data_IF_302365499389
#
_entry.id   IF_302365499389
#
_cell.length_a   1.000
_cell.length_b   1.000
_cell.length_c   1.000
_cell.angle_alpha   90.00
_cell.angle_beta   90.00
_cell.angle_gamma   90.00
#
_symmetry.space_group_name_H-M   'P 1'
#
loop_
_entity.id
_entity.type
_entity.pdbx_description
1 polymer ?
#
# COMPACT_ATOMS: atom_id res chain seq x y z
N UNK A 1 -17.90 30.19 -1.37
CA UNK A 1 -16.73 30.16 -2.58
C UNK A 1 -15.38 30.90 -2.23
N UNK A 2 -15.42 32.16 -1.14
CA UNK A 2 -14.74 33.22 -1.38
C UNK A 2 -13.64 32.90 -0.09
N UNK A 3 -13.88 32.13 0.96
CA UNK A 3 -12.72 32.02 2.11
C UNK A 3 -11.99 30.62 1.87
N UNK A 4 -12.38 29.46 0.73
CA UNK A 4 -11.16 28.71 0.63
C UNK A 4 -10.33 28.74 -0.72
N UNK A 5 -10.37 29.98 -1.17
CA UNK A 5 -9.25 30.01 -1.76
C UNK A 5 -8.20 31.29 -0.88
N UNK A 6 -8.63 31.67 -0.02
CA UNK A 6 -7.61 32.48 1.03
C UNK A 6 -6.82 31.37 1.87
N UNK A 7 -7.40 30.24 2.16
CA UNK A 7 -6.84 29.15 3.18
C UNK A 7 -5.36 28.28 1.92
N UNK A 8 -6.16 28.11 0.74
CA UNK A 8 -5.18 27.22 0.46
C UNK A 8 -3.95 28.44 -0.15
N UNK A 9 -4.47 29.75 -0.62
CA UNK A 9 -3.19 30.71 -0.43
C UNK A 9 -2.23 31.10 0.20
N UNK A 10 -2.39 30.59 1.90
CA UNK A 10 -1.83 30.89 2.93
C UNK A 10 -0.80 29.23 2.98
N UNK A 11 -1.35 28.28 2.69
CA UNK A 11 -0.56 27.19 2.40
C UNK A 11 0.27 27.10 1.19
N UNK A 12 0.23 27.65 -0.19
CA UNK A 12 0.84 27.46 -0.78
C UNK A 12 2.13 28.48 -0.68
N UNK A 13 1.90 29.58 -0.33
CA UNK A 13 2.75 30.79 0.32
C UNK A 13 3.75 30.20 0.87
N UNK A 14 3.10 29.63 2.11
CA UNK A 14 4.04 28.91 3.55
C UNK A 14 5.13 27.90 2.68
N UNK A 15 4.80 27.11 1.71
CA UNK A 15 5.61 26.28 0.75
C UNK A 15 6.53 27.07 0.02
N UNK A 16 6.10 28.08 -0.32
CA UNK A 16 6.93 28.41 -1.58
C UNK A 16 7.80 29.67 -0.31
N UNK A 17 7.76 30.19 0.06
CA UNK A 17 8.55 31.10 1.21
C UNK A 17 9.97 30.16 1.96
N UNK A 18 9.16 28.76 2.17
CA UNK A 18 10.46 28.02 2.79
C UNK A 18 11.50 27.23 1.90
N UNK A 19 11.10 27.24 0.28
CA UNK A 19 11.93 26.81 -0.80
C UNK A 19 12.67 27.85 -1.25
N UNK A 20 12.67 28.80 -1.30
CA UNK A 20 13.28 29.64 -1.81
C UNK A 20 14.40 30.44 -0.57
N UNK A 21 15.14 30.14 1.01
CA UNK A 21 15.94 30.49 1.87
C UNK A 21 16.94 29.49 1.71
N UNK A 22 16.83 28.24 2.00
CA UNK A 22 17.36 27.12 2.29
C UNK A 22 18.25 26.36 1.08
N UNK A 23 19.35 26.82 0.33
CA UNK A 23 20.02 25.98 -0.28
C UNK A 23 21.38 25.40 0.16
N UNK A 24 20.94 25.71 1.77
CA UNK A 24 22.12 25.00 2.66
C UNK A 24 21.84 24.92 4.00
N UNK A 25 20.43 24.57 3.76
CA UNK A 25 20.07 23.44 4.91
C UNK A 25 19.28 22.24 4.61
N UNK A 26 19.43 21.92 2.99
CA UNK A 26 18.93 20.53 2.78
C UNK A 26 19.20 19.10 2.90
N UNK A 27 21.14 19.36 3.17
CA UNK A 27 21.88 18.62 3.52
C UNK A 27 21.24 16.82 4.27
N UNK A 28 20.44 17.45 5.24
CA UNK A 28 20.25 16.36 6.16
C UNK A 28 18.84 16.19 6.35
N UNK A 29 18.00 16.16 5.28
CA UNK A 29 16.87 15.17 4.84
C UNK A 29 17.02 14.13 3.98
N UNK A 30 17.24 13.00 5.05
CA UNK A 30 17.03 11.97 4.97
C UNK A 30 16.30 11.53 3.72
N UNK A 31 16.92 11.38 2.35
CA UNK A 31 16.02 11.39 1.01
C UNK A 31 15.98 9.33 1.60
N UNK A 32 14.56 9.24 1.50
CA UNK A 32 13.81 7.87 1.74
C UNK A 32 14.43 7.27 0.07
N UNK A 33 15.02 6.64 -0.18
CA UNK A 33 15.63 5.79 -0.91
C UNK A 33 14.39 4.71 -1.18
N UNK A 34 13.66 4.44 -2.63
CA UNK A 34 12.55 3.57 -2.90
C UNK A 34 12.90 2.56 -3.79
N UNK A 35 12.58 1.44 -3.97
CA UNK A 35 12.54 1.04 -5.31
C UNK A 35 11.31 0.46 -5.68
N UNK A 36 11.43 0.80 -6.81
CA UNK A 36 9.79 0.58 -7.86
C UNK A 36 10.48 -0.48 -8.43
N UNK A 37 9.78 -2.28 -8.15
CA UNK A 37 10.01 -3.27 -8.61
C UNK A 37 8.56 -3.68 -9.86
N UNK A 38 9.12 -4.12 -10.80
CA UNK A 38 7.93 -4.95 -11.52
C UNK A 38 7.64 -6.35 -12.14
N UNK A 39 6.51 -6.68 -11.64
CA UNK A 39 6.06 -8.25 -12.25
C UNK A 39 5.20 -8.41 -13.54
N UNK A 40 5.88 -9.03 -14.35
CA UNK A 40 5.27 -9.11 -15.39
C UNK A 40 4.25 -10.43 -15.49
N UNK A 41 2.77 -10.20 -15.80
CA UNK A 41 1.84 -11.06 -15.24
C UNK A 41 1.28 -12.25 -16.05
N UNK A 42 2.33 -12.25 -17.05
CA UNK A 42 2.72 -13.55 -18.17
C UNK A 42 3.48 -14.81 -17.10
N UNK A 43 3.98 -14.26 -16.49
CA UNK A 43 4.78 -15.21 -15.68
C UNK A 43 4.13 -15.33 -14.22
N UNK A 44 3.02 -15.23 -14.08
CA UNK A 44 2.17 -15.83 -13.32
C UNK A 44 2.05 -17.19 -13.27
N UNK A 45 2.44 -18.01 -12.18
CA UNK A 45 1.68 -19.14 -12.07
C UNK A 45 1.13 -19.37 -10.48
N UNK A 46 0.17 -19.92 -10.60
CA UNK A 46 -1.07 -20.35 -9.57
C UNK A 46 -0.56 -20.64 -8.45
N UNK A 47 -0.09 -20.40 -7.23
CA UNK A 47 0.09 -20.56 -5.85
C UNK A 47 -0.88 -21.05 -4.99
N UNK A 48 -1.14 -22.35 -4.82
CA UNK A 48 -1.67 -22.87 -3.89
C UNK A 48 -1.65 -22.64 -2.41
N UNK A 49 -2.51 -22.31 -1.33
CA UNK A 49 -2.44 -22.15 -0.01
C UNK A 49 -2.46 -23.44 0.78
N UNK A 50 -1.43 -24.26 1.39
CA UNK A 50 -2.37 -25.34 1.71
C UNK A 50 -2.49 -25.04 3.55
N UNK A 51 -3.35 -24.04 4.08
CA UNK A 51 -3.45 -23.59 5.06
C UNK A 51 -4.85 -22.96 5.38
N UNK A 52 -6.31 -24.39 5.59
CA UNK A 52 -7.56 -23.96 5.51
C UNK A 52 -7.82 -23.02 6.18
N UNK A 53 -7.09 -22.57 7.70
CA UNK A 53 -7.06 -21.28 8.48
C UNK A 53 -7.02 -20.08 7.96
N UNK A 54 -6.97 -20.06 6.65
CA UNK A 54 -6.32 -18.52 5.53
C UNK A 54 -7.81 -18.59 5.14
N UNK A 55 -8.39 -16.98 4.84
CA UNK A 55 -9.42 -16.41 4.04
C UNK A 55 -8.76 -14.76 3.85
N UNK A 56 -9.11 -14.77 2.13
CA UNK A 56 -9.01 -13.49 1.94
C UNK A 56 -10.27 -12.82 2.06
N UNK A 57 -10.21 -11.60 1.91
CA UNK A 57 -12.00 -10.74 2.07
C UNK A 57 -11.81 -9.87 1.97
N UNK A 58 -12.61 -9.38 0.59
CA UNK A 58 -12.80 -8.23 -0.04
C UNK A 58 -12.93 -6.91 1.17
N UNK A 59 -12.50 -5.61 0.36
CA UNK A 59 -13.25 -4.38 1.59
C UNK A 59 -14.53 -4.16 0.94
N UNK A 60 -15.16 -3.95 1.99
CA UNK A 60 -16.73 -3.07 1.95
C UNK A 60 -16.80 -1.59 2.11
N UNK A 61 -16.93 -1.01 1.11
CA UNK A 61 -17.29 0.42 1.23
C UNK A 61 -18.75 0.65 2.38
N UNK A 62 -18.38 1.80 3.25
CA UNK A 62 -19.24 1.94 4.12
C UNK A 62 -19.32 1.17 5.43
N UNK A 63 -18.17 -0.02 5.39
CA UNK A 63 -18.78 -0.50 6.17
C UNK A 63 -17.16 -0.97 6.93
N UNK A 64 -15.67 -1.18 6.45
CA UNK A 64 -14.37 -1.81 6.92
C UNK A 64 -13.79 -0.81 6.86
N UNK A 65 -14.10 0.70 6.77
CA UNK A 65 -13.31 1.74 6.68
C UNK A 65 -11.83 1.82 8.19
N UNK A 66 -12.90 1.35 9.56
CA UNK A 66 -12.54 1.49 10.58
C UNK A 66 -11.52 0.12 10.87
N UNK A 67 -11.96 -0.85 10.13
CA UNK A 67 -10.86 -1.88 10.63
C UNK A 67 -10.09 -1.93 8.86
N UNK A 68 -9.72 -1.17 7.93
CA UNK A 68 -8.88 -0.55 7.35
C UNK A 68 -7.88 0.15 7.61
N UNK A 69 -8.69 1.20 8.24
CA UNK A 69 -7.74 2.23 9.14
C UNK A 69 -7.16 1.58 10.53
N UNK A 70 -7.47 1.01 11.35
CA UNK A 70 -7.03 0.16 12.52
C UNK A 70 -5.71 -0.72 11.85
N UNK A 71 -6.18 -1.65 11.32
CA UNK A 71 -4.99 -3.11 10.53
C UNK A 71 -3.80 -2.17 9.85
N UNK A 72 -4.17 -1.13 8.92
CA UNK A 72 -2.71 -0.28 8.56
C UNK A 72 -1.78 0.20 9.64
N UNK A 73 -2.96 0.69 10.37
CA UNK A 73 -1.61 1.82 11.67
C UNK A 73 -0.90 0.66 12.11
N UNK A 74 -1.61 -0.49 12.80
CA UNK A 74 -1.00 -1.55 13.19
C UNK A 74 0.36 -2.01 12.72
N UNK A 75 -0.11 -2.52 11.29
CA UNK A 75 0.92 -2.98 10.62
C UNK A 75 2.37 -2.22 10.20
N UNK A 76 1.53 -0.92 9.65
CA UNK A 76 2.53 0.31 9.30
C UNK A 76 2.70 0.74 10.63
N UNK A 77 2.77 0.65 12.09
CA UNK A 77 3.34 1.20 12.79
C UNK A 77 4.64 1.48 12.99
N UNK A 78 5.03 2.68 12.88
CA UNK A 78 6.69 3.22 13.23
C UNK A 78 7.02 4.70 13.83
N UNK A 79 8.10 5.25 14.38
CA UNK A 79 7.60 6.42 15.43
C UNK A 79 7.87 7.53 14.72
N UNK A 80 8.03 7.51 13.44
CA UNK A 80 8.10 8.41 12.29
C UNK A 80 6.92 8.55 11.56
N UNK A 81 6.02 8.19 11.52
CA UNK A 81 4.33 7.84 10.95
C UNK A 81 3.25 8.24 11.33
N UNK A 82 2.58 9.62 11.02
CA UNK A 82 1.44 9.77 11.27
C UNK A 82 0.35 8.49 11.24
N UNK A 83 -0.37 8.39 12.37
CA UNK A 83 -1.16 6.98 12.43
C UNK A 83 -2.41 8.09 11.17
N UNK A 84 -2.56 7.15 10.34
CA UNK A 84 -4.25 7.25 9.82
C UNK A 84 -5.16 7.17 10.69
N UNK A 85 -5.76 8.25 10.16
CA UNK A 85 -7.39 8.31 10.46
C UNK A 85 -8.14 7.57 9.45
N UNK A 86 -9.70 7.43 9.95
CA UNK A 86 -10.88 6.59 9.13
C UNK A 86 -11.16 7.80 8.00
N UNK A 87 -10.79 9.36 8.59
CA UNK A 87 -11.32 10.23 7.21
C UNK A 87 -10.39 10.26 6.29
N UNK A 88 -9.32 9.45 6.55
CA UNK A 88 -8.10 9.49 5.04
C UNK A 88 -8.54 8.27 4.42
N UNK A 89 -8.75 7.11 4.87
CA UNK A 89 -9.60 6.33 4.53
C UNK A 89 -11.32 6.55 3.56
N UNK A 90 -11.60 7.12 3.62
CA UNK A 90 -13.05 7.79 3.12
C UNK A 90 -12.32 9.14 2.12
N UNK A 91 -11.14 9.66 2.15
CA UNK A 91 -10.19 10.64 1.16
C UNK A 91 -9.71 9.41 -0.18
N UNK A 92 -9.21 8.75 0.86
CA UNK A 92 -8.68 7.54 -0.64
C UNK A 92 -9.31 6.89 -1.49
N UNK A 93 -10.53 6.39 -0.94
CA UNK A 93 -11.92 5.60 -1.94
C UNK A 93 -12.43 6.85 -2.68
N UNK A 94 -12.24 7.46 -2.95
CA UNK A 94 -12.82 8.63 -3.41
C UNK A 94 -11.71 9.31 -4.63
N UNK A 95 -10.57 8.99 -4.53
CA UNK A 95 -9.62 8.90 -5.57
C UNK A 95 -10.20 8.33 -6.69
N UNK A 96 -9.49 8.32 -7.80
CA UNK A 96 -9.63 7.96 -9.34
C UNK A 96 -8.55 6.73 -9.38
N UNK A 97 -7.90 6.83 -8.45
CA UNK A 97 -7.12 5.49 -8.76
C UNK A 97 -7.50 4.59 -7.74
N UNK A 98 -8.34 4.52 -6.77
CA UNK A 98 -8.73 3.99 -6.24
C UNK A 98 -9.41 2.54 -6.80
N UNK A 99 -9.61 1.42 -6.53
CA UNK A 99 -10.28 0.23 -7.05
C UNK A 99 -10.90 -0.61 -5.66
N UNK A 100 -11.73 -0.91 -5.40
CA UNK A 100 -12.54 -1.34 -4.13
C UNK A 100 -12.81 -2.84 -4.13
N UNK A 101 -12.52 -3.43 -5.29
CA UNK A 101 -12.73 -4.98 -5.66
C UNK A 101 -11.39 -5.52 -5.58
N UNK A 102 -9.93 -4.74 -5.43
CA UNK A 102 -8.41 -4.96 -4.94
C UNK A 102 -7.87 -4.43 -3.99
N UNK A 103 -9.31 -4.09 -3.14
CA UNK A 103 -8.68 -4.15 -1.51
C UNK A 103 -8.69 -5.18 -0.24
N UNK A 104 -7.50 -6.21 -0.42
CA UNK A 104 -8.10 -7.27 0.62
C UNK A 104 -7.39 -7.05 1.60
N UNK A 105 -8.14 -7.61 2.92
CA UNK A 105 -7.62 -8.14 4.04
C UNK A 105 -7.17 -9.97 4.03
N UNK A 106 -6.65 -10.26 4.61
CA UNK A 106 -6.35 -11.03 4.83
C UNK A 106 -6.64 -12.02 6.27
N UNK A 107 -7.35 -12.92 6.44
CA UNK A 107 -7.48 -13.39 8.11
C UNK A 107 -7.08 -14.80 8.04
N UNK A 108 -6.81 -14.76 9.64
CA UNK A 108 -6.17 -16.22 10.35
C UNK A 108 -7.17 -16.80 11.35
N UNK A 109 -8.15 -17.72 10.63
CA UNK A 109 -9.72 -17.82 11.73
C UNK A 109 -10.56 -16.58 11.35
N UNK A 110 -10.47 -16.13 12.91
CA UNK A 110 -11.87 -15.11 13.25
C UNK A 110 -10.66 -13.65 12.77
N UNK A 111 -9.04 -13.71 12.82
CA UNK A 111 -8.62 -12.41 13.11
C UNK A 111 -7.87 -12.00 11.74
N UNK A 112 -7.99 -10.87 11.81
CA UNK A 112 -7.44 -9.94 10.36
C UNK A 112 -5.97 -9.62 10.95
N UNK A 113 -5.07 -10.41 9.97
CA UNK A 113 -3.68 -10.43 10.33
C UNK A 113 -3.01 -9.61 8.97
N UNK A 114 -3.70 -8.99 7.98
CA UNK A 114 -2.61 -8.38 6.73
C UNK A 114 -3.93 -7.64 5.65
N UNK A 115 -3.21 -6.42 5.24
CA UNK A 115 -4.21 -5.88 4.07
C UNK A 115 -3.10 -5.83 2.93
N UNK A 116 -3.70 -5.79 2.07
CA UNK A 116 -2.78 -5.07 0.79
C UNK A 116 -4.01 -4.84 0.14
N UNK A 117 -3.60 -4.26 -1.19
CA UNK A 117 -4.45 -3.03 -2.04
C UNK A 117 -3.61 -2.81 -3.32
N UNK A 118 -4.48 -2.34 -4.48
CA UNK A 118 -4.07 -2.42 -5.65
C UNK A 118 -4.58 -1.12 -6.37
N UNK A 119 -4.07 -0.28 -6.75
CA UNK A 119 -4.28 0.82 -7.32
C UNK A 119 -3.84 0.94 -8.73
N UNK A 120 -4.59 2.08 -9.79
CA UNK A 120 -4.28 2.61 -10.51
C UNK A 120 -3.91 3.93 -10.74
N UNK A 121 -2.21 3.81 -10.89
CA UNK A 121 -1.96 5.14 -11.24
C UNK A 121 -1.33 5.27 -12.81
N UNK A 122 -1.54 5.97 -13.25
CA UNK A 122 -1.38 6.07 -14.98
C UNK A 122 -1.86 4.90 -15.57
N UNK A 123 -2.73 4.24 -15.38
CA UNK A 123 -3.00 3.45 -16.30
C UNK A 123 -2.93 1.74 -15.71
N UNK A 124 -1.80 2.09 -14.79
CA UNK A 124 -0.36 1.28 -14.34
C UNK A 124 -1.36 0.25 -13.10
N UNK A 125 -1.23 -0.66 -13.11
CA UNK A 125 -1.56 -1.43 -11.61
C UNK A 125 -0.52 -1.14 -10.59
N UNK A 126 -0.58 -0.80 -8.97
CA UNK A 126 0.31 -0.79 -8.37
C UNK A 126 -0.29 -1.69 -6.90
N UNK A 127 0.79 -2.54 -6.53
CA UNK A 127 0.22 -2.79 -5.17
C UNK A 127 0.68 -2.30 -4.24
N UNK A 128 0.22 -1.42 -2.94
CA UNK A 128 0.15 -0.48 -2.04
C UNK A 128 -0.51 -1.10 -0.96
N UNK A 129 0.16 -0.61 0.11
CA UNK A 129 -0.34 -0.86 1.49
C UNK A 129 -0.29 -2.28 2.02
N UNK A 130 0.49 -3.20 1.18
CA UNK A 130 0.75 -4.36 1.22
C UNK A 130 1.43 -4.51 2.44
N UNK A 131 0.90 -5.55 4.04
CA UNK A 131 1.72 -5.95 5.27
C UNK A 131 1.06 -6.74 5.91
N UNK A 132 1.56 -7.23 6.77
CA UNK A 132 0.98 -8.32 7.83
C UNK A 132 1.57 -7.96 9.12
N UNK A 133 0.73 -7.75 10.07
CA UNK A 133 1.23 -7.68 11.63
C UNK A 133 2.13 -8.31 11.81
N UNK A 134 2.75 -7.66 12.92
CA UNK A 134 4.30 -8.17 13.36
C UNK A 134 4.07 -9.59 13.98
N UNK A 135 3.10 -9.56 15.14
CA UNK A 135 3.33 -11.29 15.35
C UNK A 135 3.05 -12.47 14.27
N UNK A 136 2.53 -12.10 13.09
CA UNK A 136 2.18 -13.06 11.87
C UNK A 136 3.20 -12.97 11.00
N UNK A 137 4.42 -12.37 10.76
CA UNK A 137 4.97 -12.22 10.05
C UNK A 137 6.21 -13.80 10.15
N UNK A 138 6.82 -13.75 9.38
CA UNK A 138 7.65 -14.93 9.21
C UNK A 138 7.01 -16.43 8.56
N UNK A 139 5.75 -16.42 8.70
CA UNK A 139 5.40 -17.26 8.40
C UNK A 139 4.23 -17.45 7.32
N UNK A 140 4.97 -17.45 5.86
CA UNK A 140 4.50 -16.83 4.63
C UNK A 140 3.70 -16.15 4.55
N UNK A 141 2.36 -15.32 5.27
CA UNK A 141 1.30 -14.77 5.08
C UNK A 141 2.06 -13.30 4.07
N UNK A 142 2.68 -12.91 4.09
CA UNK A 142 2.96 -12.05 2.89
C UNK A 142 3.00 -12.71 1.79
N UNK A 143 3.69 -14.15 0.97
CA UNK A 143 3.71 -14.45 -0.07
C UNK A 143 2.11 -14.68 -0.21
N UNK A 144 1.58 -15.22 0.81
CA UNK A 144 0.51 -15.52 0.23
C UNK A 144 -0.55 -14.70 -0.29
N UNK A 145 -0.21 -13.53 0.62
CA UNK A 145 -1.48 -12.06 0.20
C UNK A 145 -1.10 -11.42 -1.07
N UNK A 146 0.52 -11.44 -1.15
CA UNK A 146 1.16 -11.11 -2.21
C UNK A 146 0.68 -12.10 -3.54
N UNK A 147 0.55 -13.51 -3.48
CA UNK A 147 0.11 -14.15 -4.78
C UNK A 147 -1.21 -13.99 -5.08
N UNK A 148 -1.95 -14.00 -3.78
CA UNK A 148 -3.37 -13.29 -4.27
C UNK A 148 -3.90 -12.09 -4.85
N UNK A 149 -3.10 -11.21 -4.47
CA UNK A 149 -3.57 -10.05 -4.96
C UNK A 149 -2.61 -9.81 -6.91
N UNK A 150 -1.64 -10.98 -6.60
CA UNK A 150 -1.50 -11.15 -8.54
C UNK A 150 -2.65 -11.55 -9.14
N UNK A 151 -3.09 -12.72 -8.36
CA UNK A 151 -4.11 -13.57 -8.46
C UNK A 151 -5.36 -12.89 -9.19
N UNK A 152 -5.66 -11.81 -8.68
CA UNK A 152 -6.71 -10.74 -9.15
C UNK A 152 -7.00 -9.82 -10.57
N UNK A 153 -5.53 -10.13 -11.28
CA UNK A 153 -4.62 -9.12 -11.87
C UNK A 153 -4.57 -10.29 -13.20
N UNK A 154 -4.73 -11.57 -13.27
CA UNK A 154 -4.56 -12.43 -13.92
C UNK A 154 -5.96 -12.99 -15.38
N UNK A 155 -6.96 -12.06 -14.91
CA UNK A 155 -7.88 -12.31 -16.17
C UNK A 155 -8.38 -10.63 -16.32
N UNK A 156 -6.97 -9.50 -16.21
CA UNK A 156 -7.87 -8.48 -16.55
C UNK A 156 -6.67 -8.75 -17.74
N UNK A 157 -6.54 -7.18 -18.54
CA UNK A 157 -5.72 -6.73 -20.00
C UNK A 157 -4.46 -6.25 -18.96
N UNK A 158 -4.21 -6.15 -18.00
CA UNK A 158 -2.53 -5.50 -17.86
C UNK A 158 -1.25 -6.78 -18.00
N UNK A 159 -0.61 -6.26 -18.37
CA UNK A 159 0.55 -7.41 -18.66
C UNK A 159 1.60 -6.67 -17.43
N UNK A 160 1.16 -6.00 -16.91
CA UNK A 160 2.34 -5.97 -15.13
C UNK A 160 1.62 -5.30 -14.65
N UNK A 161 2.16 -5.41 -13.30
CA UNK A 161 2.06 -4.39 -11.94
C UNK A 161 3.59 -4.41 -11.21
N UNK A 162 3.29 -3.11 -10.49
CA UNK A 162 4.36 -2.14 -9.81
C UNK A 162 4.22 -2.49 -8.42
N UNK A 163 5.21 -2.40 -7.76
CA UNK A 163 5.06 -2.19 -6.26
C UNK A 163 6.45 -1.39 -5.87
N UNK A 164 6.46 -0.93 -4.24
CA UNK A 164 7.47 0.26 -4.04
C UNK A 164 7.80 -0.38 -2.92
N UNK A 165 8.99 0.03 -2.56
CA UNK A 165 9.77 -0.81 -0.95
C UNK A 165 10.87 0.28 -0.82
N UNK A 166 10.92 0.56 0.31
CA UNK A 166 11.90 1.45 1.31
C UNK A 166 13.53 0.30 0.75
N UNK A 167 14.43 1.33 0.55
CA UNK A 167 15.92 -0.22 -0.15
C UNK A 167 15.81 -0.29 1.25
N UNK A 168 16.04 -0.10 2.78
CA UNK A 168 16.52 -0.99 4.01
C UNK A 168 15.56 -2.02 4.19
N UNK A 169 14.44 -2.14 3.38
CA UNK A 169 13.07 -3.23 4.03
C UNK A 169 14.26 -4.38 3.18
N UNK A 170 14.70 -5.04 3.63
CA UNK A 170 15.25 -5.90 3.02
C UNK A 170 14.32 -7.24 3.11
N UNK A 171 13.52 -7.57 4.42
CA UNK A 171 12.51 -8.50 4.16
C UNK A 171 11.86 -8.49 2.95
N UNK A 172 10.81 -7.37 2.92
CA UNK A 172 10.17 -6.84 1.27
C UNK A 172 10.79 -7.78 0.34
N UNK A 173 12.26 -6.42 0.09
CA UNK A 173 12.91 -7.12 -1.36
C UNK A 173 13.04 -8.51 -1.55
N UNK A 174 13.46 -9.08 -1.02
CA UNK A 174 13.65 -10.68 -0.99
C UNK A 174 12.89 -11.29 -0.99
N UNK A 175 11.29 -11.15 -0.41
CA UNK A 175 10.22 -11.95 -0.75
C UNK A 175 9.20 -10.69 -2.36
N UNK A 176 9.70 -9.87 -2.57
CA UNK A 176 9.16 -10.01 -3.91
C UNK A 176 10.02 -10.05 -4.72
N UNK A 177 11.42 -10.46 -4.81
CA UNK A 177 12.32 -10.86 -5.74
C UNK A 177 12.21 -12.13 -6.15
N UNK A 178 11.82 -13.09 -4.71
CA UNK A 178 11.66 -14.41 -4.52
C UNK A 178 10.37 -14.77 -5.67
N UNK A 179 9.29 -13.95 -5.57
CA UNK A 179 8.65 -14.41 -6.36
C UNK A 179 8.58 -13.41 -7.67
N UNK A 180 9.27 -13.22 -8.26
CA UNK A 180 9.66 -12.41 -9.58
C UNK A 180 9.80 -10.96 -9.96
N UNK A 181 9.44 -10.42 -8.92
CA UNK A 181 9.55 -8.65 -9.04
C UNK A 181 11.16 -8.25 -9.49
N UNK A 182 11.19 -7.03 -10.66
CA UNK A 182 12.85 -6.85 -10.68
C UNK A 182 12.86 -5.89 -10.82
#
# INVERSE_FOLDING_TARGET
>A
MYQLKKVYSRIFNYLKKSFTQNSFLNDKINKIEVYEMTYNLNDFEMYQFNDDDIKFVNFTIDKDEQLRCDIQNEIFNAPYRIPLQVTDIYWDEKQSYYRNEWSIFLKKGEQFIGYGQIILQDDIPQIVNLGIKKEFRGYGYGKQLLYYLLSLLVDTDYDSVKIRVEYKNNIAIDLYTKIGFI
#
